data_IF_851912267280
#
_entry.id   IF_851912267280
#
_cell.length_a   1.000
_cell.length_b   1.000
_cell.length_c   1.000
_cell.angle_alpha   90.00
_cell.angle_beta   90.00
_cell.angle_gamma   90.00
#
_symmetry.space_group_name_H-M   'P 1'
#
loop_
_entity.id
_entity.type
_entity.pdbx_description
1 polymer ?
#
# COMPACT_ATOMS: atom_id res chain seq x y z
N UNK A 1 -39.50 -3.77 -38.28
CA UNK A 1 -38.40 -3.50 -37.88
C UNK A 1 -38.33 -3.25 -36.52
N UNK A 2 -37.94 -4.07 -35.62
CA UNK A 2 -37.53 -3.55 -34.16
C UNK A 2 -36.07 -2.50 -33.85
N UNK A 3 -36.23 -1.85 -33.68
CA UNK A 3 -34.90 -1.00 -33.23
C UNK A 3 -35.06 -0.51 -31.71
N UNK A 4 -34.17 -1.85 -31.02
CA UNK A 4 -34.22 -1.01 -29.05
C UNK A 4 -32.79 -0.59 -29.35
N UNK A 5 -33.11 0.58 -28.25
CA UNK A 5 -31.86 1.87 -28.29
C UNK A 5 -30.73 0.99 -26.83
N UNK A 6 -29.50 1.07 -27.55
CA UNK A 6 -28.53 0.90 -26.89
C UNK A 6 -28.49 1.83 -25.35
N UNK A 7 -28.85 1.14 -24.54
CA UNK A 7 -28.57 1.73 -23.10
C UNK A 7 -27.06 1.78 -23.29
N UNK A 8 -26.26 3.49 -23.22
CA UNK A 8 -24.85 3.34 -22.61
C UNK A 8 -25.17 3.26 -21.05
N UNK A 9 -24.16 2.03 -20.36
CA UNK A 9 -24.08 2.19 -19.08
C UNK A 9 -22.92 3.94 -19.20
N UNK A 10 -23.55 5.02 -18.62
CA UNK A 10 -22.25 5.69 -18.07
C UNK A 10 -21.93 5.08 -16.40
N UNK A 11 -20.82 4.76 -16.95
CA UNK A 11 -19.67 4.92 -15.74
C UNK A 11 -19.28 6.10 -15.37
N UNK A 12 -20.17 6.62 -13.86
CA UNK A 12 -19.68 7.71 -13.55
C UNK A 12 -18.53 7.54 -13.16
N UNK A 13 -17.71 8.14 -13.82
CA UNK A 13 -16.30 8.70 -13.71
C UNK A 13 -16.15 9.03 -12.05
N UNK A 14 -15.36 8.31 -11.48
CA UNK A 14 -14.53 8.25 -10.15
C UNK A 14 -13.68 9.36 -10.13
N UNK A 15 -13.69 10.53 -9.59
CA UNK A 15 -12.53 11.29 -9.89
C UNK A 15 -11.12 11.07 -9.35
N UNK A 16 -10.28 10.80 -10.38
CA UNK A 16 -9.24 10.20 -9.72
C UNK A 16 -8.56 11.00 -8.80
N UNK A 17 -9.31 12.63 -8.66
CA UNK A 17 -8.63 13.52 -8.64
C UNK A 17 -8.31 13.82 -6.92
N UNK A 18 -8.67 12.84 -5.77
CA UNK A 18 -8.73 12.77 -4.46
C UNK A 18 -7.94 11.91 -3.86
N UNK A 19 -7.19 10.88 -4.91
CA UNK A 19 -6.58 10.15 -4.46
C UNK A 19 -4.93 10.03 -3.85
N UNK A 20 -4.47 11.38 -4.51
CA UNK A 20 -3.47 12.06 -3.77
C UNK A 20 -3.31 12.66 -2.55
N UNK A 21 -4.48 13.31 -2.23
CA UNK A 21 -4.17 14.30 -1.32
C UNK A 21 -4.89 13.67 0.41
N UNK A 22 -4.53 12.30 0.52
CA UNK A 22 -5.10 11.50 1.79
C UNK A 22 -3.67 11.71 2.35
N UNK A 23 -3.11 12.91 2.88
CA UNK A 23 -2.09 12.34 4.45
C UNK A 23 -3.07 11.40 4.87
N UNK A 24 -2.90 9.69 4.97
CA UNK A 24 -3.03 9.00 5.59
C UNK A 24 -3.12 9.88 7.09
N UNK A 25 -3.61 10.28 7.92
CA UNK A 25 -3.84 10.68 9.17
C UNK A 25 -3.73 9.75 9.92
N UNK A 26 -2.77 10.10 10.11
CA UNK A 26 -1.62 9.54 11.77
C UNK A 26 -2.42 9.22 12.61
N UNK A 27 -3.92 8.90 12.80
CA UNK A 27 -4.35 9.00 14.11
C UNK A 27 -3.88 8.64 14.89
N UNK A 28 -3.18 9.04 15.66
CA UNK A 28 -2.11 7.72 17.15
C UNK A 28 -2.79 7.28 17.67
N UNK A 29 -3.50 5.70 16.70
CA UNK A 29 -3.77 5.04 17.48
C UNK A 29 -2.97 4.22 18.56
N UNK A 30 -2.88 4.34 19.88
CA UNK A 30 -2.04 3.47 20.50
C UNK A 30 -2.92 1.98 20.62
N UNK A 31 -2.64 1.14 20.04
CA UNK A 31 -3.05 -0.23 19.93
C UNK A 31 -2.40 -1.14 20.68
N UNK A 32 -2.99 -1.89 21.98
CA UNK A 32 -2.61 -3.25 22.44
C UNK A 32 -2.78 -4.27 21.56
N UNK A 33 -1.88 -4.98 20.93
CA UNK A 33 -2.23 -6.02 20.56
C UNK A 33 -2.37 -7.00 21.60
N UNK A 34 -3.54 -7.83 22.02
CA UNK A 34 -2.97 -9.26 22.55
C UNK A 34 -3.53 -9.88 21.80
N UNK A 35 -2.69 -10.63 21.21
CA UNK A 35 -2.55 -12.12 20.47
C UNK A 35 -0.65 -12.07 20.09
N UNK A 36 0.08 -13.28 20.31
CA UNK A 36 1.36 -13.56 19.70
C UNK A 36 1.25 -13.94 18.57
N UNK A 37 1.13 -12.81 17.55
CA UNK A 37 2.12 -13.27 16.22
C UNK A 37 3.01 -11.97 15.90
N UNK A 38 4.79 -12.16 15.73
CA UNK A 38 5.47 -11.37 15.09
C UNK A 38 5.24 -9.62 15.09
N UNK A 39 5.14 -8.71 16.42
CA UNK A 39 5.46 -7.36 16.29
C UNK A 39 4.85 -6.50 15.39
N UNK A 40 3.41 -6.40 15.47
CA UNK A 40 2.31 -5.45 14.81
C UNK A 40 2.90 -3.95 14.51
N UNK A 41 3.67 -3.52 15.13
CA UNK A 41 4.50 -2.31 15.18
C UNK A 41 5.96 -2.27 14.63
N UNK A 42 6.63 -3.19 14.02
CA UNK A 42 7.88 -2.93 13.27
C UNK A 42 8.10 -2.40 11.98
N UNK A 43 6.50 -2.11 11.43
CA UNK A 43 6.82 -1.29 10.33
C UNK A 43 7.01 -0.05 10.54
N UNK A 44 6.65 0.57 11.68
CA UNK A 44 6.76 1.28 12.39
C UNK A 44 7.40 2.45 12.95
N UNK A 45 8.74 1.34 12.69
CA UNK A 45 10.15 1.53 13.88
C UNK A 45 10.69 2.45 12.83
N UNK A 46 11.37 3.29 13.34
CA UNK A 46 12.43 4.34 12.65
C UNK A 46 13.61 4.28 12.06
N UNK A 47 14.16 2.78 12.32
CA UNK A 47 15.09 2.05 11.81
C UNK A 47 14.51 1.57 10.74
N UNK A 48 13.10 0.72 10.21
CA UNK A 48 12.57 0.19 9.50
C UNK A 48 11.99 1.57 8.47
N UNK A 49 11.56 2.34 9.25
CA UNK A 49 11.10 3.47 7.97
C UNK A 49 11.72 3.92 7.08
N UNK A 50 13.53 4.31 8.01
CA UNK A 50 14.27 4.80 6.92
C UNK A 50 15.03 4.03 6.25
N UNK A 51 15.15 2.60 6.21
CA UNK A 51 15.17 1.87 5.09
C UNK A 51 14.79 1.66 4.24
N UNK A 52 13.03 1.75 4.50
CA UNK A 52 12.31 1.49 3.12
C UNK A 52 12.23 2.67 2.31
N UNK A 53 12.55 4.01 2.94
CA UNK A 53 12.74 5.18 2.34
C UNK A 53 13.87 5.49 1.58
N UNK A 54 14.71 4.56 2.00
CA UNK A 54 16.15 4.36 1.56
C UNK A 54 15.99 3.42 0.00
N UNK A 55 14.70 2.41 0.22
CA UNK A 55 14.86 1.32 -0.50
C UNK A 55 14.04 1.86 -2.13
N UNK A 56 13.14 2.97 -1.71
CA UNK A 56 12.02 3.89 -2.11
C UNK A 56 12.69 4.07 -3.38
N UNK A 57 14.19 4.64 -2.93
CA UNK A 57 14.38 5.81 -4.02
C UNK A 57 13.59 7.03 -4.47
N UNK A 58 14.19 8.18 -4.00
CA UNK A 58 13.40 9.42 -4.71
C UNK A 58 13.88 10.03 -6.16
N UNK A 59 12.62 9.77 -7.14
CA UNK A 59 12.68 10.03 -8.19
C UNK A 59 11.63 11.47 -8.29
N UNK A 60 12.04 12.98 -8.65
CA UNK A 60 11.00 13.61 -8.42
C UNK A 60 10.76 13.54 -10.06
N UNK A 61 11.33 12.87 -11.07
CA UNK A 61 10.30 12.84 -12.30
C UNK A 61 9.07 12.40 -12.63
N UNK A 62 9.63 11.19 -11.60
CA UNK A 62 7.87 9.83 -11.29
C UNK A 62 7.14 10.37 -10.62
N UNK A 63 7.71 11.26 -9.34
CA UNK A 63 6.60 11.71 -8.41
C UNK A 63 5.86 12.62 -8.56
N UNK A 64 6.52 13.83 -9.60
CA UNK A 64 5.34 14.96 -10.10
C UNK A 64 5.30 14.97 -11.47
N UNK A 65 5.36 13.74 -11.93
CA UNK A 65 4.33 13.16 -13.15
C UNK A 65 3.26 13.58 -13.61
N UNK A 66 2.79 14.12 -14.52
CA UNK A 66 1.52 14.71 -15.15
C UNK A 66 0.38 13.19 -14.74
N UNK A 67 -0.59 13.46 -13.93
CA UNK A 67 -1.42 12.54 -14.02
C UNK A 67 -3.03 13.11 -14.24
N UNK A 68 -3.74 12.12 -14.97
CA UNK A 68 -4.76 12.42 -15.60
C UNK A 68 -5.82 12.62 -14.82
N UNK A 69 -5.92 13.46 -13.54
CA UNK A 69 -6.77 13.84 -12.51
C UNK A 69 -8.16 13.78 -12.94
N UNK A 70 -8.46 14.01 -14.16
CA UNK A 70 -10.20 15.14 -14.97
C UNK A 70 -9.97 16.42 -14.39
N UNK A 71 -9.01 17.02 -13.67
CA UNK A 71 -9.12 18.12 -13.49
C UNK A 71 -8.87 19.10 -14.89
N UNK A 72 -9.43 20.22 -14.71
CA UNK A 72 -8.73 21.39 -15.70
C UNK A 72 -7.35 21.32 -15.63
N UNK A 73 -6.28 21.09 -16.53
CA UNK A 73 -5.05 21.62 -16.57
C UNK A 73 -4.77 23.06 -16.57
N UNK A 74 -4.42 23.57 -15.47
CA UNK A 74 -4.03 24.87 -14.88
C UNK A 74 -2.73 25.93 -15.77
N UNK A 75 -3.05 26.88 -16.15
CA UNK A 75 -1.42 27.16 -17.23
C UNK A 75 -0.53 27.49 -16.22
N UNK A 76 0.54 27.11 -17.36
CA UNK A 76 1.95 27.49 -16.50
C UNK A 76 2.25 28.44 -16.11
N UNK A 77 2.64 28.66 -15.21
CA UNK A 77 3.27 30.41 -14.37
C UNK A 77 4.37 29.86 -14.35
N UNK A 78 5.13 30.97 -15.80
CA UNK A 78 6.82 31.26 -15.87
C UNK A 78 7.41 32.19 -14.05
N UNK A 79 8.56 31.81 -13.68
CA UNK A 79 9.12 32.87 -13.09
C UNK A 79 10.30 32.78 -13.47
N UNK A 80 10.90 34.07 -13.19
CA UNK A 80 12.67 34.86 -13.26
C UNK A 80 12.90 34.50 -11.64
N UNK A 81 13.97 33.49 -11.16
CA UNK A 81 14.77 33.15 -10.28
C UNK A 81 15.91 33.17 -10.52
N UNK A 82 16.67 33.90 -8.97
CA UNK A 82 18.00 33.90 -8.69
C UNK A 82 18.56 32.41 -8.46
N UNK A 83 19.65 32.19 -8.42
CA UNK A 83 20.47 30.71 -7.89
C UNK A 83 19.89 30.40 -6.52
N UNK A 84 20.03 31.20 -6.03
CA UNK A 84 19.53 31.03 -4.71
C UNK A 84 17.83 30.69 -4.29
N UNK A 85 17.03 31.58 -4.83
CA UNK A 85 15.89 31.21 -4.82
C UNK A 85 15.58 29.79 -5.81
N UNK A 86 16.23 29.31 -6.30
CA UNK A 86 16.01 28.31 -7.33
C UNK A 86 16.20 27.01 -6.13
N UNK A 87 17.60 26.98 -5.65
CA UNK A 87 18.23 26.15 -4.64
C UNK A 87 16.83 25.90 -3.03
N UNK A 88 16.09 27.14 -3.33
CA UNK A 88 14.81 27.14 -2.36
C UNK A 88 14.17 26.50 -2.62
N UNK A 89 13.08 26.84 -4.20
CA UNK A 89 12.61 26.13 -4.81
C UNK A 89 12.56 24.29 -5.05
N UNK A 90 14.03 24.16 -5.10
CA UNK A 90 14.43 22.70 -5.24
C UNK A 90 14.33 21.94 -4.09
N UNK A 91 14.41 22.66 -2.83
CA UNK A 91 14.42 22.32 -1.46
C UNK A 91 12.96 21.93 -0.83
N UNK A 92 12.03 23.01 -1.18
CA UNK A 92 10.46 22.91 -0.94
C UNK A 92 9.57 21.93 -1.92
N UNK A 93 10.41 21.66 -2.70
CA UNK A 93 9.83 20.73 -3.79
C UNK A 93 10.39 19.03 -3.52
N UNK A 94 11.43 19.01 -2.58
CA UNK A 94 11.84 17.58 -2.20
C UNK A 94 11.21 17.50 -0.79
N UNK A 95 10.79 18.19 -0.34
CA UNK A 95 9.69 18.39 1.35
C UNK A 95 8.43 18.03 0.74
N UNK A 96 7.85 18.96 -0.68
CA UNK A 96 6.82 17.88 -1.13
C UNK A 96 7.01 16.50 -1.56
N UNK A 97 7.71 16.31 -1.91
CA UNK A 97 8.03 14.92 -2.50
C UNK A 97 7.61 13.94 -1.28
N UNK A 98 8.73 14.29 -0.80
CA UNK A 98 8.58 13.30 1.07
C UNK A 98 7.06 13.33 0.90
N UNK A 99 6.63 14.62 1.55
CA UNK A 99 5.22 14.18 1.96
C UNK A 99 4.30 13.27 0.82
N UNK A 100 4.01 13.66 -0.39
CA UNK A 100 3.45 12.75 -1.26
C UNK A 100 4.24 10.96 -1.50
N UNK A 101 5.55 10.96 -1.08
CA UNK A 101 5.86 9.39 -0.91
C UNK A 101 5.40 8.82 0.68
N UNK A 102 4.69 9.66 1.43
CA UNK A 102 4.10 9.13 2.26
C UNK A 102 3.37 7.38 2.28
N UNK A 103 4.01 6.48 3.09
CA UNK A 103 3.81 5.23 3.04
C UNK A 103 2.28 4.83 3.48
N UNK A 104 1.35 3.90 2.99
CA UNK A 104 0.32 3.97 3.41
C UNK A 104 0.90 2.85 5.07
N UNK A 105 0.22 2.81 6.44
CA UNK A 105 0.30 1.67 6.72
C UNK A 105 -0.17 0.59 7.31
N UNK A 106 1.19 -0.81 7.11
CA UNK A 106 0.96 -1.64 6.98
C UNK A 106 0.34 -2.01 8.42
N UNK A 107 -1.48 -2.87 8.52
CA UNK A 107 -1.48 -3.12 9.69
C UNK A 107 -2.14 -4.31 9.37
N UNK A 108 -2.46 -5.33 10.66
CA UNK A 108 -3.12 -6.72 10.95
C UNK A 108 -4.52 -6.60 10.56
N UNK A 109 -5.55 -7.58 9.99
CA UNK A 109 -6.22 -7.87 9.83
C UNK A 109 -7.01 -7.46 11.30
N UNK A 110 -8.51 -6.61 11.36
CA UNK A 110 -9.48 -6.75 12.31
C UNK A 110 -10.23 -7.49 12.91
N UNK A 111 -10.56 -7.50 13.88
CA UNK A 111 -11.38 -8.75 13.77
C UNK A 111 -12.65 -8.39 14.17
N UNK A 112 -14.06 -8.89 13.85
CA UNK A 112 -15.10 -8.35 13.64
C UNK A 112 -15.98 -7.95 15.23
N UNK A 113 -16.72 -6.76 14.92
CA UNK A 113 -17.71 -6.43 16.19
C UNK A 113 -18.69 -7.63 16.53
N UNK A 114 -18.30 -8.38 17.50
CA UNK A 114 -20.01 -8.99 17.96
C UNK A 114 -19.85 -8.55 19.55
N UNK A 115 -20.84 -7.30 19.73
CA UNK A 115 -21.11 -6.80 20.77
C UNK A 115 -22.35 -6.73 21.25
N UNK A 116 -23.26 -7.20 22.09
CA UNK A 116 -24.48 -7.27 22.27
C UNK A 116 -24.48 -6.39 23.65
N UNK A 117 -25.46 -4.85 23.44
CA UNK A 117 -26.10 -4.41 24.42
C UNK A 117 -27.26 -4.53 25.41
N UNK A 118 -28.19 -4.75 24.54
CA UNK A 118 -29.35 -5.23 25.01
C UNK A 118 -30.23 -6.25 24.44
N UNK A 119 -31.04 -7.61 24.79
CA UNK A 119 -32.25 -8.08 24.17
C UNK A 119 -33.40 -8.08 25.02
N UNK A 120 -34.22 -7.69 24.29
CA UNK A 120 -35.65 -7.15 24.74
C UNK A 120 -36.26 -8.36 23.54
N UNK A 121 -36.71 -9.45 23.97
CA UNK A 121 -37.88 -10.24 23.63
C UNK A 121 -39.22 -9.68 23.24
N UNK A 122 -39.77 -8.71 23.80
CA UNK A 122 -41.17 -7.85 23.60
C UNK A 122 -40.88 -7.29 22.55
N UNK A 123 -40.11 -7.23 21.62
CA UNK A 123 -39.65 -6.37 20.52
C UNK A 123 -39.56 -7.59 19.23
N UNK A 124 -39.42 -8.65 19.43
CA UNK A 124 -39.48 -9.74 18.35
C UNK A 124 -40.64 -9.54 17.01
N UNK A 125 -40.54 -9.56 16.02
CA UNK A 125 -41.55 -9.33 15.14
C UNK A 125 -42.29 -8.03 15.25
N UNK A 126 -41.72 -6.91 15.74
CA UNK A 126 -42.86 -5.32 16.03
C UNK A 126 -42.05 -5.10 14.54
N UNK A 127 -41.03 -4.69 13.99
CA UNK A 127 -40.35 -4.30 12.79
C UNK A 127 -39.65 -5.22 11.99
N UNK A 128 -39.76 -4.90 10.74
CA UNK A 128 -39.87 -5.69 9.84
C UNK A 128 -37.82 -5.46 8.94
N UNK A 129 -37.39 -4.29 9.69
CA UNK A 129 -35.97 -3.72 9.24
C UNK A 129 -35.59 -3.75 10.57
N UNK A 130 -34.40 -3.74 10.19
CA UNK A 130 -33.02 -3.13 11.39
C UNK A 130 -33.10 -1.78 10.91
N UNK A 131 -32.78 -0.87 12.34
CA UNK A 131 -32.73 0.23 12.52
C UNK A 131 -31.41 0.67 13.09
N UNK A 132 -30.58 1.56 12.14
CA UNK A 132 -29.24 1.87 12.64
C UNK A 132 -29.24 3.43 13.33
N UNK A 133 -29.01 3.79 14.42
CA UNK A 133 -28.51 4.38 15.39
C UNK A 133 -26.95 5.10 15.39
N UNK A 134 -27.10 6.58 14.88
CA UNK A 134 -25.37 6.62 14.53
C UNK A 134 -25.79 8.52 15.55
N UNK A 135 -24.45 8.18 16.22
CA UNK A 135 -24.44 9.35 16.96
C UNK A 135 -23.04 10.58 15.72
N UNK A 136 -23.82 11.71 15.59
CA UNK A 136 -23.32 12.38 14.66
C UNK A 136 -22.65 13.62 15.41
N UNK A 137 -22.13 13.74 16.79
CA UNK A 137 -21.88 14.72 17.37
C UNK A 137 -20.31 14.77 16.81
N UNK A 138 -20.09 16.13 16.97
CA UNK A 138 -18.53 16.68 16.46
C UNK A 138 -17.65 16.49 17.54
N UNK A 139 -16.39 15.96 16.78
CA UNK A 139 -14.94 15.91 17.65
C UNK A 139 -14.51 14.26 18.30
N UNK A 140 -16.11 12.79 17.61
CA UNK A 140 -15.50 12.06 17.49
C UNK A 140 -14.51 11.36 16.12
N UNK A 141 -14.31 10.76 16.41
CA UNK A 141 -13.53 9.66 15.03
C UNK A 141 -14.32 8.81 14.46
N UNK A 142 -14.13 8.22 13.41
CA UNK A 142 -14.41 7.50 12.50
C UNK A 142 -14.59 5.66 13.30
N UNK A 143 -13.49 5.48 14.41
CA UNK A 143 -13.55 4.54 15.00
C UNK A 143 -14.17 4.44 16.54
N UNK A 144 -14.21 6.13 17.34
CA UNK A 144 -14.92 5.75 18.09
C UNK A 144 -16.49 6.20 18.75
N UNK A 145 -16.76 6.81 17.54
CA UNK A 145 -18.08 6.56 17.08
C UNK A 145 -19.29 5.85 17.64
N UNK A 146 -20.33 6.35 18.45
CA UNK A 146 -21.14 5.44 18.44
C UNK A 146 -22.10 5.03 17.56
N UNK A 147 -22.06 3.63 16.89
CA UNK A 147 -22.99 2.91 15.64
C UNK A 147 -23.89 2.26 16.76
N UNK A 148 -25.40 1.82 16.92
CA UNK A 148 -26.17 0.63 17.68
C UNK A 148 -26.98 0.48 16.20
N UNK A 149 -27.11 -1.05 16.22
CA UNK A 149 -28.11 -1.68 15.88
C UNK A 149 -29.08 -2.00 16.23
N UNK A 150 -30.41 -1.92 16.12
CA UNK A 150 -31.35 -2.71 16.40
C UNK A 150 -31.88 -4.00 15.66
N UNK A 151 -31.75 -5.04 15.89
CA UNK A 151 -32.11 -5.96 15.29
C UNK A 151 -33.75 -6.01 15.03
N UNK A 152 -34.49 -7.42 14.19
CA UNK A 152 -35.84 -7.71 13.97
C UNK A 152 -36.09 -8.46 14.94
N UNK A 153 -35.08 -9.20 15.88
CA UNK A 153 -35.14 -10.05 17.41
C UNK A 153 -34.90 -9.38 18.01
N UNK A 154 -34.94 -8.17 18.18
CA UNK A 154 -35.19 -7.03 19.44
C UNK A 154 -33.94 -6.91 20.34
N UNK A 155 -33.13 -7.17 19.67
CA UNK A 155 -31.67 -7.04 20.04
C UNK A 155 -31.07 -6.02 19.69
N UNK A 156 -30.29 -5.19 20.14
CA UNK A 156 -29.74 -4.42 20.55
C UNK A 156 -27.89 -4.41 20.41
N UNK A 157 -27.17 -4.45 19.02
CA UNK A 157 -26.24 -4.66 19.13
C UNK A 157 -25.02 -3.46 18.55
N UNK A 158 -23.52 -3.38 18.72
CA UNK A 158 -23.03 -2.40 17.54
C UNK A 158 -22.87 -2.76 16.26
N UNK A 159 -22.98 -1.82 15.44
CA UNK A 159 -22.61 -1.62 14.06
C UNK A 159 -21.62 -2.79 14.16
N UNK A 160 -21.61 -3.83 12.46
CA UNK A 160 -20.61 -4.83 12.32
C UNK A 160 -19.48 -3.40 11.46
N UNK A 161 -18.35 -3.64 11.11
CA UNK A 161 -17.41 -2.98 10.63
C UNK A 161 -17.66 -1.75 9.03
N UNK A 162 -18.81 -3.12 8.50
CA UNK A 162 -19.34 -2.89 7.27
C UNK A 162 -20.21 -1.55 7.49
N UNK A 163 -21.62 -1.44 7.95
CA UNK A 163 -22.15 -1.02 8.60
C UNK A 163 -21.92 0.26 9.34
N UNK A 164 -20.50 0.38 9.97
CA UNK A 164 -20.22 1.24 10.33
C UNK A 164 -19.28 2.23 9.56
N UNK A 165 -18.65 1.40 8.29
CA UNK A 165 -17.87 2.15 7.28
C UNK A 165 -19.14 3.28 6.24
N UNK A 166 -20.36 2.13 6.34
CA UNK A 166 -21.02 2.95 5.20
C UNK A 166 -22.08 4.19 5.96
N UNK A 167 -22.06 3.71 7.25
CA UNK A 167 -22.52 4.87 7.91
C UNK A 167 -21.84 6.12 8.24
N UNK A 168 -20.51 6.01 8.45
CA UNK A 168 -20.21 7.12 8.76
C UNK A 168 -19.50 7.53 6.96
N UNK A 169 -19.67 7.23 6.22
CA UNK A 169 -19.62 8.28 4.90
C UNK A 169 -21.13 8.53 4.27
N UNK A 170 -22.27 8.15 4.61
CA UNK A 170 -22.96 8.87 4.29
C UNK A 170 -23.57 9.99 5.34
N UNK A 171 -23.18 9.56 6.49
CA UNK A 171 -22.65 11.62 7.38
C UNK A 171 -21.73 12.04 7.10
N UNK A 172 -20.82 11.87 7.13
CA UNK A 172 -19.68 12.18 6.72
C UNK A 172 -18.65 11.94 6.20
N UNK A 173 -19.13 11.95 4.74
CA UNK A 173 -18.25 11.88 3.15
C UNK A 173 -17.00 11.73 2.88
N UNK A 174 -16.16 11.12 2.97
CA UNK A 174 -14.65 11.32 2.47
C UNK A 174 -15.05 10.99 1.08
N UNK A 175 -13.95 12.38 0.47
CA UNK A 175 -14.12 12.46 -1.18
C UNK A 175 -13.52 11.03 -1.72
N UNK A 176 -13.53 10.45 -2.73
CA UNK A 176 -13.03 9.19 -3.56
C UNK A 176 -13.81 7.64 -2.67
N UNK A 177 -14.16 8.03 -1.63
CA UNK A 177 -14.36 6.87 -1.32
C UNK A 177 -15.99 6.72 -1.67
N UNK A 178 -16.36 5.40 -2.04
CA UNK A 178 -17.76 4.77 -2.49
C UNK A 178 -18.79 4.20 -1.09
N UNK A 179 -20.32 4.47 -1.39
CA UNK A 179 -20.52 3.82 -0.59
C UNK A 179 -20.43 2.37 -0.64
N UNK A 180 -20.57 2.14 -1.69
CA UNK A 180 -20.75 0.38 -2.57
C UNK A 180 -19.31 0.47 -2.61
N UNK A 181 -18.51 -0.89 -2.52
CA UNK A 181 -17.05 -1.27 -3.05
C UNK A 181 -17.25 -1.25 -4.37
N UNK A 182 -16.16 -0.77 -4.75
CA UNK A 182 -16.22 -0.22 -6.40
C UNK A 182 -16.22 -1.67 -7.21
N UNK A 183 -16.84 -1.90 -8.76
CA UNK A 183 -16.79 -3.34 -9.05
C UNK A 183 -15.40 -3.83 -9.60
N UNK A 184 -14.29 -2.73 -9.82
CA UNK A 184 -13.09 -3.12 -10.25
C UNK A 184 -12.36 -4.08 -8.99
N UNK A 185 -12.77 -4.07 -7.76
CA UNK A 185 -12.01 -4.78 -6.59
C UNK A 185 -12.49 -6.26 -6.72
N UNK A 186 -13.43 -6.69 -7.49
CA UNK A 186 -14.02 -7.72 -7.73
C UNK A 186 -13.09 -8.61 -8.19
N UNK A 187 -12.93 -9.80 -8.37
CA UNK A 187 -11.57 -10.36 -8.76
C UNK A 187 -10.96 -10.93 -9.87
N UNK A 188 -12.27 -10.82 -10.94
CA UNK A 188 -12.43 -11.01 -12.57
C UNK A 188 -12.16 -9.75 -12.90
N UNK A 189 -12.61 -8.13 -12.48
CA UNK A 189 -12.18 -7.44 -13.11
C UNK A 189 -10.62 -6.79 -12.07
N UNK A 190 -10.28 -7.14 -11.42
CA UNK A 190 -9.19 -6.83 -10.89
C UNK A 190 -7.68 -7.10 -11.99
N UNK A 191 -8.27 -8.48 -11.69
CA UNK A 191 -7.26 -9.73 -12.87
C UNK A 191 -6.73 -8.75 -14.02
N UNK A 192 -7.64 -8.47 -14.77
CA UNK A 192 -7.88 -7.61 -15.58
C UNK A 192 -7.26 -6.37 -15.58
N UNK A 193 -7.45 -5.59 -14.66
CA UNK A 193 -6.10 -4.66 -14.31
C UNK A 193 -5.23 -4.73 -13.81
N UNK A 194 -4.55 -5.87 -13.33
CA UNK A 194 -3.26 -6.31 -12.93
C UNK A 194 -2.45 -6.85 -14.42
N UNK A 195 -3.10 -7.36 -15.18
CA UNK A 195 -2.63 -7.52 -16.79
C UNK A 195 -2.31 -6.37 -17.30
N UNK A 196 -2.74 -5.18 -17.44
CA UNK A 196 -2.43 -3.90 -17.96
C UNK A 196 -1.37 -3.29 -17.28
N UNK A 197 -0.83 -3.59 -16.18
CA UNK A 197 0.31 -2.69 -15.34
C UNK A 197 -0.22 -1.53 -14.50
N UNK A 198 -1.57 -1.42 -14.28
CA UNK A 198 -2.72 0.17 -13.65
C UNK A 198 -2.01 -0.65 -12.35
N UNK A 199 -1.01 -0.83 -11.81
CA UNK A 199 -0.78 -1.43 -10.40
C UNK A 199 -0.78 -0.19 -8.70
N UNK A 200 -0.17 0.74 -9.75
CA UNK A 200 -0.37 2.44 -8.71
C UNK A 200 -1.48 2.51 -8.27
N UNK A 201 -2.38 2.45 -9.75
CA UNK A 201 -3.96 3.39 -9.69
C UNK A 201 -4.45 2.30 -8.79
N UNK A 202 -4.28 0.54 -8.76
CA UNK A 202 -5.26 -0.01 -8.10
C UNK A 202 -4.85 0.62 -6.78
N UNK A 203 -3.63 0.56 -5.84
CA UNK A 203 -3.28 0.26 -4.99
C UNK A 203 -3.71 2.07 -4.49
N UNK A 204 -3.81 2.77 -5.03
CA UNK A 204 -3.98 4.52 -4.68
C UNK A 204 -5.67 4.53 -3.97
N UNK A 205 -6.66 3.67 -5.28
CA UNK A 205 -7.92 3.09 -5.10
C UNK A 205 -8.13 2.50 -3.87
N UNK A 206 -7.89 1.72 -3.63
CA UNK A 206 -7.73 0.89 -2.59
C UNK A 206 -7.53 1.64 -1.06
N UNK A 207 -6.73 2.65 -1.09
CA UNK A 207 -6.25 3.53 -0.16
C UNK A 207 -7.38 4.82 0.10
N UNK A 208 -7.87 4.98 -0.73
CA UNK A 208 -9.06 5.55 -0.69
C UNK A 208 -10.29 5.59 0.07
N UNK A 209 -10.76 3.88 -0.75
CA UNK A 209 -11.92 3.28 -0.29
C UNK A 209 -11.51 2.32 0.47
N UNK A 210 -10.49 1.89 1.45
CA UNK A 210 -10.61 1.34 2.45
C UNK A 210 -9.82 1.67 3.57
N UNK A 211 -10.19 0.87 5.27
CA UNK A 211 -9.10 1.48 5.67
C UNK A 211 -7.93 0.19 5.83
N UNK A 212 -6.89 0.61 6.45
CA UNK A 212 -5.62 0.30 6.31
C UNK A 212 -5.78 -1.61 6.92
N UNK A 213 -6.54 -1.70 8.02
CA UNK A 213 -7.19 -3.12 8.90
C UNK A 213 -7.80 -3.56 8.11
N UNK A 214 -9.12 -3.01 6.96
CA UNK A 214 -9.79 -4.07 6.05
C UNK A 214 -9.47 -5.29 6.13
N UNK A 215 -10.03 -6.45 6.29
CA UNK A 215 -9.57 -7.47 5.33
C UNK A 215 -10.03 -7.41 3.30
N UNK A 216 -10.78 -6.36 3.00
CA UNK A 216 -10.40 -6.44 1.59
C UNK A 216 -9.24 -5.26 1.35
N UNK A 217 -8.96 -4.41 1.59
CA UNK A 217 -7.67 -3.81 1.56
C UNK A 217 -6.63 -4.97 1.48
N UNK A 218 -6.27 -5.82 2.90
CA UNK A 218 -5.33 -6.62 2.65
C UNK A 218 -5.23 -7.50 1.59
N UNK A 219 -6.89 -7.76 1.20
CA UNK A 219 -6.77 -8.83 0.08
C UNK A 219 -6.56 -8.22 -1.12
N UNK A 220 -6.61 -6.98 -1.58
CA UNK A 220 -6.48 -6.33 -2.62
C UNK A 220 -4.60 -6.13 -3.00
N UNK A 221 -4.29 -5.73 -1.43
CA UNK A 221 -2.72 -5.23 -1.70
C UNK A 221 -1.85 -6.66 -1.69
N UNK A 222 -2.43 -7.59 -1.13
CA UNK A 222 -1.48 -8.52 -1.28
C UNK A 222 -1.44 -9.29 -2.55
N UNK A 223 -2.85 -9.21 -3.08
CA UNK A 223 -2.89 -9.48 -4.62
C UNK A 223 -2.12 -9.25 -5.72
N UNK A 224 -1.77 -7.53 -5.07
CA UNK A 224 -1.22 -6.77 -6.18
C UNK A 224 0.03 -7.20 -6.42
N UNK A 225 0.71 -7.43 -4.88
CA UNK A 225 1.93 -7.37 -4.75
C UNK A 225 2.17 -9.01 -4.89
N UNK A 226 1.82 -10.16 -5.10
CA UNK A 226 2.28 -11.56 -5.40
C UNK A 226 2.20 -11.59 -7.41
N UNK A 227 1.27 -10.61 -7.74
CA UNK A 227 1.52 -10.18 -9.20
C UNK A 227 2.50 -9.20 -9.19
N UNK A 228 3.14 -8.59 -8.76
CA UNK A 228 4.44 -8.02 -9.04
C UNK A 228 5.43 -8.42 -8.81
N UNK A 229 5.65 -9.14 -7.81
CA UNK A 229 6.43 -10.05 -7.58
C UNK A 229 6.44 -11.22 -8.91
N UNK A 230 5.69 -11.88 -9.20
CA UNK A 230 5.55 -12.96 -10.30
C UNK A 230 5.62 -12.34 -11.59
N UNK A 231 5.55 -11.27 -11.73
CA UNK A 231 6.16 -10.59 -12.99
C UNK A 231 7.52 -10.31 -13.09
N UNK A 232 7.93 -9.57 -11.95
CA UNK A 232 9.47 -9.19 -12.03
C UNK A 232 9.37 -7.76 -12.10
N UNK A 233 8.65 -7.21 -12.78
CA UNK A 233 8.39 -5.92 -13.22
C UNK A 233 8.53 -4.75 -11.87
N UNK A 234 9.10 -4.54 -11.02
CA UNK A 234 9.44 -3.79 -9.38
C UNK A 234 8.85 -1.72 -9.93
N UNK A 235 9.54 -1.96 -11.02
CA UNK A 235 10.02 -0.19 -11.39
C UNK A 235 8.76 0.23 -11.77
N UNK A 236 6.99 -0.06 -11.99
CA UNK A 236 6.25 0.54 -12.17
C UNK A 236 5.96 0.92 -10.73
N UNK A 237 6.13 0.41 -9.53
CA UNK A 237 5.93 0.84 -8.27
C UNK A 237 7.15 1.64 -7.65
N UNK A 238 8.64 1.18 -8.27
CA UNK A 238 9.67 2.00 -7.39
C UNK A 238 8.92 3.61 -7.38
N UNK A 239 10.16 4.46 -6.89
CA UNK A 239 9.63 5.59 -6.29
C UNK A 239 8.19 6.35 -6.47
N UNK A 240 7.23 5.65 -5.62
CA UNK A 240 5.61 5.35 -4.91
C UNK A 240 5.72 5.04 -3.89
N UNK A 241 4.63 5.71 -3.53
CA UNK A 241 4.26 5.58 -1.63
C UNK A 241 4.32 4.09 -1.57
N UNK A 242 3.79 3.14 -2.14
CA UNK A 242 3.79 1.51 -2.02
C UNK A 242 4.64 0.93 -2.31
N UNK A 243 5.96 1.24 -3.07
CA UNK A 243 6.95 0.28 -2.75
C UNK A 243 7.41 -0.06 -1.75
N UNK A 244 7.77 0.90 -0.20
CA UNK A 244 7.95 0.18 0.42
C UNK A 244 7.29 -0.96 1.12
N UNK A 245 5.71 -0.49 1.41
CA UNK A 245 5.04 -1.93 1.86
C UNK A 245 4.93 -2.60 0.91
N UNK A 246 5.34 -2.79 -0.24
CA UNK A 246 5.36 -3.79 -1.17
C UNK A 246 6.89 -5.08 -0.72
N UNK A 247 7.92 -3.80 -0.35
CA UNK A 247 9.25 -4.76 -0.18
C UNK A 247 9.04 -5.07 1.52
N UNK A 248 8.58 -4.76 2.17
CA UNK A 248 7.87 -5.04 3.13
C UNK A 248 7.21 -6.30 3.44
N UNK A 249 6.14 -6.54 2.72
CA UNK A 249 5.06 -7.80 2.42
C UNK A 249 6.04 -8.66 1.94
N UNK A 250 7.01 -8.19 1.06
CA UNK A 250 7.85 -9.78 0.54
C UNK A 250 8.77 -10.45 1.35
N UNK A 251 9.28 -9.44 2.32
CA UNK A 251 10.58 -9.44 3.25
C UNK A 251 9.48 -10.74 4.51
N UNK A 252 8.55 -9.94 4.78
CA UNK A 252 7.67 -10.85 5.83
C UNK A 252 6.89 -12.13 5.26
N UNK A 253 6.66 -12.49 3.84
CA UNK A 253 6.30 -13.22 3.50
C UNK A 253 7.66 -14.34 3.09
N UNK A 254 8.71 -14.44 3.16
CA UNK A 254 10.00 -14.78 2.80
C UNK A 254 9.58 -14.24 1.01
N UNK A 255 9.62 -13.96 0.83
CA UNK A 255 9.84 -14.12 -0.70
C UNK A 255 10.15 -12.96 -1.44
N UNK A 256 11.67 -13.28 -1.39
CA UNK A 256 12.74 -12.13 -1.73
C UNK A 256 13.66 -12.26 -3.07
N UNK A 257 13.27 -13.58 -3.44
CA UNK A 257 14.27 -13.94 -4.30
C UNK A 257 14.16 -13.28 -5.76
N UNK A 258 12.90 -12.95 -6.19
CA UNK A 258 12.31 -12.31 -7.26
C UNK A 258 13.26 -10.96 -7.22
N UNK A 259 12.92 -9.96 -6.01
CA UNK A 259 13.40 -8.72 -6.14
C UNK A 259 14.21 -9.01 -6.07
N UNK A 260 15.59 -9.60 -5.38
CA UNK A 260 17.13 -9.76 -5.39
C UNK A 260 17.60 -9.98 -6.69
N UNK A 261 17.16 -11.00 -7.32
CA UNK A 261 17.42 -11.13 -8.97
C UNK A 261 17.14 -9.39 -9.73
N UNK A 262 15.91 -9.27 -9.73
CA UNK A 262 15.60 -7.58 -10.43
C UNK A 262 16.93 -6.93 -9.99
N UNK A 263 17.32 -6.54 -8.63
CA UNK A 263 18.28 -5.42 -8.36
C UNK A 263 19.81 -5.97 -8.82
N UNK A 264 19.90 -6.90 -8.74
CA UNK A 264 21.51 -7.88 -9.47
C UNK A 264 21.18 -7.33 -11.01
N UNK A 265 20.32 -7.37 -11.64
CA UNK A 265 20.33 -7.14 -13.06
C UNK A 265 20.16 -6.13 -13.49
N UNK A 266 19.46 -5.12 -12.69
CA UNK A 266 19.56 -3.88 -13.40
C UNK A 266 20.71 -2.69 -12.47
N UNK A 267 22.03 -3.57 -12.08
CA UNK A 267 22.78 -2.79 -11.39
C UNK A 267 22.80 -2.28 -9.85
N UNK A 268 22.04 -2.83 -8.92
CA UNK A 268 21.50 -2.50 -7.84
C UNK A 268 21.57 -2.88 -6.64
N UNK A 269 22.75 -2.86 -6.50
CA UNK A 269 23.61 -3.97 -4.86
C UNK A 269 23.29 -3.18 -4.02
N UNK A 270 23.04 -2.19 -4.15
CA UNK A 270 22.56 -1.54 -2.52
C UNK A 270 21.54 -1.67 -2.05
N UNK A 271 20.59 -1.62 -3.28
CA UNK A 271 19.27 -2.00 -2.97
C UNK A 271 19.27 -3.38 -2.85
N UNK A 272 19.72 -4.50 -2.90
CA UNK A 272 19.38 -5.50 -2.90
C UNK A 272 20.06 -5.83 -1.13
N UNK A 273 21.08 -5.17 -0.48
CA UNK A 273 21.70 -5.54 0.53
C UNK A 273 20.52 -4.63 1.44
N UNK A 274 20.15 -3.33 1.26
CA UNK A 274 18.79 -2.84 2.31
C UNK A 274 17.84 -4.08 2.42
N UNK A 275 17.39 -4.66 1.34
CA UNK A 275 16.35 -5.42 1.38
C UNK A 275 16.84 -6.59 2.21
N UNK A 276 18.22 -7.19 2.37
CA UNK A 276 18.46 -8.39 2.96
C UNK A 276 18.42 -7.84 4.25
N UNK A 277 19.16 -6.54 4.33
CA UNK A 277 19.08 -5.72 6.28
C UNK A 277 17.64 -6.12 6.24
N UNK A 278 16.38 -5.32 6.06
CA UNK A 278 15.10 -5.84 6.30
C UNK A 278 14.61 -6.92 6.78
N UNK A 279 14.54 -8.08 5.66
CA UNK A 279 14.62 -9.29 6.07
C UNK A 279 15.25 -9.71 7.77
N UNK A 280 16.59 -9.23 7.68
CA UNK A 280 17.27 -9.93 8.69
C UNK A 280 16.23 -9.16 10.08
N UNK A 281 16.36 -8.01 9.74
CA UNK A 281 15.11 -7.24 11.39
C UNK A 281 13.92 -7.73 11.60
N UNK A 282 13.08 -8.18 10.41
CA UNK A 282 11.99 -9.04 10.39
C UNK A 282 12.33 -10.37 10.69
N UNK A 283 12.98 -11.60 10.22
CA UNK A 283 13.54 -12.68 10.61
C UNK A 283 14.63 -12.56 11.67
N UNK A 284 14.30 -12.41 13.15
CA UNK A 284 16.10 -12.49 13.56
C UNK A 284 16.47 -13.95 13.74
N UNK A 285 16.05 -14.79 13.27
CA UNK A 285 16.54 -16.40 13.58
C UNK A 285 17.08 -16.51 12.31
N UNK A 286 17.16 -15.58 11.50
CA UNK A 286 17.63 -15.93 9.97
C UNK A 286 19.71 -15.97 10.02
N UNK A 287 19.89 -17.24 9.52
CA UNK A 287 21.31 -16.91 9.27
C UNK A 287 22.20 -16.22 8.36
N UNK A 288 21.37 -14.58 8.44
CA UNK A 288 22.40 -14.10 7.64
C UNK A 288 22.71 -12.87 9.01
N UNK A 289 23.86 -12.13 8.82
CA UNK A 289 24.49 -11.02 9.41
C UNK A 289 23.91 -9.75 9.60
N UNK A 290 23.64 -9.19 10.49
CA UNK A 290 23.10 -7.81 11.05
C UNK A 290 23.72 -6.74 10.34
N UNK A 291 25.25 -6.75 9.73
CA UNK A 291 25.49 -5.91 9.38
C UNK A 291 26.46 -5.93 8.58
N UNK A 292 25.85 -4.92 7.19
CA UNK A 292 27.46 -5.31 5.53
C UNK A 292 28.49 -4.84 6.03
N UNK A 293 29.82 -5.67 6.20
CA UNK A 293 30.89 -4.86 6.47
C UNK A 293 31.55 -4.34 5.04
N UNK A 294 32.04 -3.40 4.81
CA UNK A 294 32.27 -2.11 3.87
C UNK A 294 33.10 -3.00 2.70
N UNK A 295 32.89 -3.01 1.66
CA UNK A 295 33.35 -3.67 0.38
C UNK A 295 33.12 -5.36 0.07
N UNK A 296 31.95 -5.97 1.32
CA UNK A 296 31.72 -7.43 0.85
C UNK A 296 30.14 -7.17 0.68
N UNK A 297 29.67 -6.25 0.01
CA UNK A 297 28.16 -6.13 -0.27
C UNK A 297 28.04 -7.67 -1.16
N UNK A 298 28.75 -8.02 -1.94
CA UNK A 298 28.55 -9.56 -3.00
C UNK A 298 28.36 -10.61 -2.00
N UNK A 299 29.74 -11.14 -1.39
CA UNK A 299 29.13 -11.65 -0.12
C UNK A 299 28.00 -12.10 0.79
N UNK A 300 27.33 -10.57 0.96
CA UNK A 300 26.70 -10.18 2.05
C UNK A 300 25.21 -10.71 1.15
N UNK A 301 25.23 -10.69 -0.14
CA UNK A 301 24.18 -11.21 -1.13
C UNK A 301 24.30 -12.55 -1.21
N UNK A 302 25.44 -13.91 -1.34
CA UNK A 302 25.89 -14.68 -1.24
C UNK A 302 25.45 -15.80 -0.27
N UNK A 303 25.62 -14.89 1.05
CA UNK A 303 25.58 -15.63 2.31
C UNK A 303 23.96 -15.88 2.42
N UNK A 304 23.36 -14.56 1.84
CA UNK A 304 21.12 -14.62 1.85
C UNK A 304 21.22 -16.05 0.93
N UNK A 305 22.01 -16.15 -0.36
CA UNK A 305 21.38 -17.57 -0.95
C UNK A 305 21.73 -18.42 -0.92
N UNK A 306 22.59 -18.60 0.12
CA UNK A 306 23.24 -19.79 0.58
C UNK A 306 22.04 -19.95 1.66
N UNK A 307 21.48 -19.34 2.76
CA UNK A 307 21.08 -19.95 3.73
C UNK A 307 19.45 -19.77 3.93
N UNK A 308 18.87 -18.74 3.21
CA UNK A 308 17.64 -18.03 3.21
C UNK A 308 16.95 -18.19 1.74
N UNK A 309 17.33 -18.25 0.98
CA UNK A 309 16.88 -18.57 -0.52
C UNK A 309 15.89 -19.57 -1.03
N UNK A 310 14.93 -19.54 -1.12
CA UNK A 310 13.83 -20.30 -1.51
C UNK A 310 13.74 -20.58 -3.10
N UNK A 311 14.60 -19.68 -4.11
CA UNK A 311 14.42 -20.36 -5.30
C UNK A 311 16.10 -20.23 -5.92
N UNK A 312 17.23 -20.76 -4.99
CA UNK A 312 18.16 -20.17 -4.95
C UNK A 312 19.25 -20.75 -6.63
N UNK A 313 18.21 -21.29 -7.22
CA UNK A 313 18.92 -21.24 -8.65
C UNK A 313 19.01 -20.14 -9.39
N UNK A 314 17.63 -19.30 -9.71
CA UNK A 314 17.58 -18.33 -9.89
C UNK A 314 18.37 -17.19 -9.70
N UNK A 315 18.13 -17.13 -8.60
CA UNK A 315 18.96 -16.06 -7.59
C UNK A 315 20.52 -16.23 -7.92
N UNK A 316 20.76 -17.50 -7.69
CA UNK A 316 22.76 -17.90 -8.16
C UNK A 316 23.00 -17.35 -9.76
N UNK A 317 21.62 -17.79 -10.48
CA UNK A 317 22.21 -17.39 -11.64
C UNK A 317 22.47 -16.20 -12.09
N UNK A 318 21.81 -14.98 -11.55
CA UNK A 318 22.01 -13.59 -11.94
C UNK A 318 22.86 -13.27 -10.95
N UNK A 319 23.46 -13.73 -9.66
CA UNK A 319 24.49 -13.00 -8.92
C UNK A 319 25.86 -13.75 -9.89
N UNK A 320 25.98 -14.60 -10.49
CA UNK A 320 26.88 -15.49 -11.26
C UNK A 320 27.22 -13.94 -12.54
N UNK A 321 26.06 -13.93 -13.25
CA UNK A 321 26.14 -13.33 -14.14
C UNK A 321 26.44 -11.23 -13.69
N UNK A 322 26.20 -11.40 -12.88
CA UNK A 322 26.40 -9.51 -12.28
C UNK A 322 27.61 -9.94 -11.48
N UNK A 323 28.63 -11.21 -10.67
CA UNK A 323 30.02 -11.02 -10.67
C UNK A 323 30.49 -11.04 -11.68
N UNK A 324 30.34 -11.69 -12.75
CA UNK A 324 30.89 -11.48 -13.74
C UNK A 324 30.88 -10.30 -14.71
N UNK A 325 29.80 -9.44 -15.04
CA UNK A 325 29.74 -8.13 -15.10
C UNK A 325 31.14 -7.14 -14.55
N UNK A 326 30.61 -7.15 -13.18
CA UNK A 326 31.58 -6.42 -12.53
C UNK A 326 33.23 -6.66 -12.78
N UNK A 327 33.30 -7.72 -13.03
CA UNK A 327 34.73 -8.51 -13.57
C UNK A 327 35.42 -7.81 -14.53
N UNK A 328 34.41 -7.20 -15.72
CA UNK A 328 34.57 -7.56 -17.48
C UNK A 328 33.60 -6.11 -17.26
N UNK A 329 34.20 -4.65 -16.95
CA UNK A 329 33.01 -3.81 -17.87
C UNK A 329 32.92 -3.09 -19.16
N UNK A 330 33.99 -3.74 -19.73
CA UNK A 330 34.60 -3.11 -21.34
C UNK A 330 33.44 -3.86 -22.09
N UNK A 331 32.50 -4.91 -21.73
CA UNK A 331 31.65 -5.47 -22.64
C UNK A 331 30.35 -4.43 -22.79
N UNK A 332 29.69 -3.48 -22.13
CA UNK A 332 28.38 -3.29 -21.82
C UNK A 332 28.40 -1.36 -22.57
N UNK A 333 29.65 -1.09 -22.86
CA UNK A 333 29.49 0.11 -23.95
C UNK A 333 28.91 0.22 -25.14
N UNK A 334 28.70 -0.66 -25.54
CA UNK A 334 28.55 -1.05 -26.77
C UNK A 334 26.95 -2.21 -27.23
N UNK A 335 25.67 -1.17 -26.87
CA UNK A 335 24.62 -1.34 -27.63
C UNK A 335 23.96 -0.31 -27.52
#
# INVERSE_FOLDING_TARGET
MLGLRRTLLSFRTVEASVLQSFPCRQSVCTFSSADGDQNPNLFFDDGVQSLLKKLTRKDMNKVFRKRKEGKGVKDTVYKFMTTAQLEEAVRDAERKADELLQMPPVMSERKEIDHVLVKDEKLVGLFKSKFIFTDISLGKTDRNRAIAVRDEQGTLRLANWEERTRMNQIYFPRPARELWVPVMFQDENLSKLLEKNEWEFILDRACAQFEPDDPEYIRVTRKVYEFVNSSGNFNNLRSTRHYGPLVFHLAQSNNLDTLLAENLETDRLEDACWAIQLYKILHPDANVDSSIKQGSELDYVKAFIDNCSNEKAKLELAYKNFKHYMSNPRSAAAV
#
